data_IF_137420360257
#
_entry.id   IF_137420360257
#
_cell.length_a   1.000
_cell.length_b   1.000
_cell.length_c   1.000
_cell.angle_alpha   90.00
_cell.angle_beta   90.00
_cell.angle_gamma   90.00
#
_symmetry.space_group_name_H-M   'P 1'
#
loop_
_entity.id
_entity.type
_entity.pdbx_description
1 polymer ?
#
# COMPACT_ATOMS: atom_id res chain seq x y z
N UNK A 1 -20.52 14.79 31.74
CA UNK A 1 -20.77 13.83 30.03
C UNK A 1 -19.47 14.46 29.60
N UNK A 2 -18.83 12.95 29.33
CA UNK A 2 -17.34 13.27 28.53
C UNK A 2 -17.37 12.32 27.31
N UNK A 3 -17.80 12.86 26.34
CA UNK A 3 -16.94 12.16 24.79
C UNK A 3 -17.30 13.08 23.96
N UNK A 4 -15.92 13.68 23.50
CA UNK A 4 -15.46 13.89 22.52
C UNK A 4 -13.82 14.67 22.17
N UNK A 5 -12.99 13.74 22.48
CA UNK A 5 -12.01 13.50 22.35
C UNK A 5 -10.85 12.82 21.10
N UNK A 6 -11.49 12.36 19.99
CA UNK A 6 -11.43 11.46 19.08
C UNK A 6 -11.53 11.81 17.94
N UNK A 7 -10.29 11.98 17.29
CA UNK A 7 -9.93 11.91 15.55
C UNK A 7 -10.04 13.27 15.12
N UNK A 8 -9.59 14.85 15.49
CA UNK A 8 -8.69 15.42 14.98
C UNK A 8 -7.69 15.45 13.56
N UNK A 9 -6.57 14.56 13.98
CA UNK A 9 -5.50 14.65 13.06
C UNK A 9 -5.78 13.56 12.10
N UNK A 10 -6.98 12.91 11.46
CA UNK A 10 -6.88 11.91 10.49
C UNK A 10 -7.04 12.12 9.40
N UNK A 11 -8.04 13.45 9.50
CA UNK A 11 -9.07 14.07 8.37
C UNK A 11 -8.20 14.50 7.36
N UNK A 12 -7.05 15.21 7.60
CA UNK A 12 -6.20 15.59 6.75
C UNK A 12 -5.13 14.39 5.62
N UNK A 13 -4.89 13.31 6.38
CA UNK A 13 -3.96 12.08 5.67
C UNK A 13 -5.02 11.43 4.92
N UNK A 14 -6.55 11.00 5.53
CA UNK A 14 -7.45 10.64 4.99
C UNK A 14 -7.72 11.23 3.49
N UNK A 15 -7.44 12.43 3.20
CA UNK A 15 -7.73 13.44 1.92
C UNK A 15 -6.76 13.02 0.70
N UNK A 16 -5.27 12.53 1.57
CA UNK A 16 -4.54 12.38 0.37
C UNK A 16 -4.47 11.22 -0.11
N UNK A 17 -4.77 10.31 0.51
CA UNK A 17 -4.38 8.36 0.59
C UNK A 17 -5.54 8.39 -0.14
N UNK A 18 -6.94 9.32 -0.10
CA UNK A 18 -8.04 8.33 -0.65
C UNK A 18 -7.84 9.17 -2.35
N UNK A 19 -7.22 10.36 -2.76
CA UNK A 19 -6.40 10.74 -3.93
C UNK A 19 -5.38 9.86 -4.40
N UNK A 20 -4.54 9.35 -3.95
CA UNK A 20 -3.89 8.21 -4.11
C UNK A 20 -4.04 7.02 -4.69
N UNK A 21 -5.50 6.49 -3.46
CA UNK A 21 -6.50 5.54 -3.78
C UNK A 21 -7.35 5.44 -4.97
N UNK A 22 -7.54 6.64 -5.40
CA UNK A 22 -8.31 6.85 -6.83
C UNK A 22 -7.71 6.61 -7.99
N UNK A 23 -6.51 7.19 -7.83
CA UNK A 23 -5.53 7.08 -9.12
C UNK A 23 -5.00 5.77 -8.86
N UNK A 24 -4.75 5.10 -8.02
CA UNK A 24 -4.81 3.41 -8.17
C UNK A 24 -5.38 2.67 -8.90
N UNK A 25 -6.95 2.91 -8.58
CA UNK A 25 -7.77 2.23 -9.47
C UNK A 25 -8.21 2.58 -10.58
N UNK A 26 -8.15 3.87 -10.93
CA UNK A 26 -7.84 4.25 -12.08
C UNK A 26 -7.16 3.51 -13.33
N UNK A 27 -5.90 3.63 -12.74
CA UNK A 27 -4.83 3.07 -13.24
C UNK A 27 -4.19 1.85 -13.21
N UNK A 28 -4.72 0.71 -12.18
CA UNK A 28 -4.61 -0.52 -11.96
C UNK A 28 -5.94 -1.14 -12.41
N UNK A 29 -7.06 -0.41 -12.32
CA UNK A 29 -8.08 -0.89 -12.88
C UNK A 29 -9.01 -1.72 -11.42
N UNK A 30 -8.50 -1.00 -10.59
CA UNK A 30 -8.65 -2.11 -9.15
C UNK A 30 -10.57 -1.57 -9.09
N UNK A 31 -11.24 -2.67 -8.73
CA UNK A 31 -12.40 -2.66 -8.13
C UNK A 31 -13.06 -2.93 -6.84
N UNK A 32 -11.74 -3.53 -6.25
CA UNK A 32 -11.95 -4.38 -4.67
C UNK A 32 -11.75 -2.99 -3.80
N UNK A 33 -11.80 -3.17 -2.99
CA UNK A 33 -11.63 -2.70 -1.57
C UNK A 33 -10.24 -2.58 -0.96
N UNK A 34 -9.72 -1.45 -0.85
CA UNK A 34 -8.20 -1.05 -0.66
C UNK A 34 -8.17 -1.20 0.88
N UNK A 35 -7.78 -2.13 1.41
CA UNK A 35 -7.80 -2.51 3.06
C UNK A 35 -6.26 -3.21 3.01
N UNK A 36 -5.58 -3.23 4.11
CA UNK A 36 -4.65 -4.16 4.62
C UNK A 36 -4.89 -5.35 4.90
N UNK A 37 -4.53 -6.37 4.26
CA UNK A 37 -4.80 -8.13 4.30
C UNK A 37 -4.02 -9.08 5.26
N UNK A 38 -2.75 -8.30 4.97
CA UNK A 38 -1.18 -8.75 5.58
C UNK A 38 -0.28 -7.56 5.48
N UNK A 39 0.48 -8.27 6.32
CA UNK A 39 2.20 -6.99 6.11
C UNK A 39 3.07 -7.50 6.10
N UNK A 40 4.13 -7.03 4.92
CA UNK A 40 5.18 -8.07 4.63
C UNK A 40 6.50 -7.21 4.55
N UNK A 41 7.80 -7.68 5.06
CA UNK A 41 9.20 -7.23 5.24
C UNK A 41 9.99 -7.46 3.62
N UNK A 42 10.02 -6.53 3.06
CA UNK A 42 11.06 -6.66 1.41
C UNK A 42 12.27 -7.42 1.99
N UNK A 43 12.38 -7.97 1.56
CA UNK A 43 13.47 -9.12 1.80
C UNK A 43 15.03 -7.90 0.57
N UNK A 44 14.59 -7.93 -0.68
CA UNK A 44 15.03 -6.62 -1.89
C UNK A 44 14.86 -5.60 -1.78
N UNK A 45 15.62 -5.03 -2.27
CA UNK A 45 15.56 -3.48 -2.43
C UNK A 45 15.03 -3.63 -3.98
N UNK A 46 14.05 -3.18 -4.71
CA UNK A 46 13.55 -2.93 -6.01
C UNK A 46 13.29 -1.99 -6.44
N UNK A 47 13.79 -1.08 -7.46
CA UNK A 47 13.49 0.04 -7.85
C UNK A 47 11.81 0.03 -8.66
N UNK A 48 11.33 1.19 -8.63
CA UNK A 48 10.20 1.12 -9.17
C UNK A 48 10.18 1.15 -10.87
N UNK A 49 9.71 0.00 -11.62
CA UNK A 49 10.00 -0.25 -12.93
C UNK A 49 9.15 0.16 -13.60
N UNK A 50 7.90 0.47 -12.89
CA UNK A 50 6.45 1.04 -14.28
C UNK A 50 5.92 2.08 -13.11
N UNK A 51 5.24 2.84 -13.57
CA UNK A 51 4.75 4.22 -12.90
C UNK A 51 3.93 3.95 -11.87
N UNK A 52 3.17 2.44 -12.24
CA UNK A 52 2.64 1.56 -11.10
C UNK A 52 3.20 0.98 -9.93
N UNK A 53 4.62 0.49 -9.93
CA UNK A 53 5.49 -0.16 -9.43
C UNK A 53 6.05 0.77 -8.22
N UNK A 54 6.44 -0.18 -7.40
CA UNK A 54 6.43 1.03 -5.77
C UNK A 54 7.67 0.40 -5.98
N UNK A 55 8.43 1.57 -5.45
CA UNK A 55 10.12 1.10 -5.28
C UNK A 55 10.01 0.60 -3.72
N UNK A 56 10.80 -0.04 -3.51
CA UNK A 56 10.73 -0.68 -2.07
C UNK A 56 11.98 -1.06 -1.63
N UNK A 57 12.46 -0.95 -0.34
CA UNK A 57 13.88 -0.84 0.23
C UNK A 57 14.02 -2.23 0.82
N UNK A 58 15.08 -2.79 0.92
CA UNK A 58 15.24 -4.17 1.84
C UNK A 58 15.35 -3.83 3.38
N UNK A 59 14.19 -4.77 3.87
CA UNK A 59 13.91 -4.39 5.25
C UNK A 59 13.06 -2.92 5.58
N UNK A 60 12.08 -2.73 4.31
CA UNK A 60 11.06 -1.78 4.44
C UNK A 60 9.66 -2.59 4.64
N UNK A 61 8.88 -2.09 5.94
CA UNK A 61 7.89 -2.77 6.45
C UNK A 61 6.39 -2.32 5.16
N UNK A 62 5.43 -3.12 4.71
CA UNK A 62 5.03 -2.96 3.30
C UNK A 62 3.38 -3.46 3.64
N UNK A 63 2.29 -2.58 3.96
CA UNK A 63 1.32 -3.25 3.87
C UNK A 63 0.12 -4.03 2.32
N UNK A 64 0.16 -4.72 2.55
CA UNK A 64 0.06 -5.86 1.67
C UNK A 64 -1.63 -5.72 1.48
N UNK A 65 -2.07 -4.68 0.46
CA UNK A 65 -3.68 -4.48 -0.07
C UNK A 65 -4.48 -5.80 -0.76
N UNK A 66 -4.01 -6.18 -1.71
CA UNK A 66 -4.28 -7.45 -2.14
C UNK A 66 -3.24 -8.23 -3.10
N UNK A 67 -3.51 -9.34 -3.52
CA UNK A 67 -2.84 -10.12 -4.13
C UNK A 67 -3.48 -10.41 -5.37
N UNK A 68 -2.33 -9.67 -6.67
CA UNK A 68 -2.90 -10.20 -7.59
C UNK A 68 -2.62 -11.83 -8.36
N UNK A 69 -3.18 -12.17 -9.62
CA UNK A 69 -2.95 -13.52 -9.83
C UNK A 69 -1.98 -13.63 -10.42
N UNK A 70 -1.31 -14.23 -9.66
CA UNK A 70 0.25 -14.78 -9.90
C UNK A 70 1.13 -14.50 -8.65
N UNK A 71 2.67 -13.78 -8.79
CA UNK A 71 3.62 -13.97 -7.75
C UNK A 71 3.71 -12.36 -7.61
N UNK A 72 2.55 -11.84 -7.58
CA UNK A 72 2.71 -10.47 -8.09
C UNK A 72 1.46 -9.91 -6.70
N UNK A 73 1.96 -8.35 -5.65
CA UNK A 73 0.97 -8.23 -4.54
C UNK A 73 0.77 -6.55 -4.49
N UNK A 74 -0.15 -6.29 -4.49
CA UNK A 74 0.23 -4.96 -4.32
C UNK A 74 0.18 -4.18 -2.79
N UNK A 75 1.63 -3.46 -2.47
CA UNK A 75 1.82 -3.24 -1.20
C UNK A 75 1.45 -1.70 -1.68
N UNK A 76 1.73 -1.28 -0.23
CA UNK A 76 1.44 0.23 0.24
C UNK A 76 2.52 0.28 1.12
N UNK A 77 3.24 1.55 1.00
CA UNK A 77 4.44 1.99 1.79
C UNK A 77 3.93 3.29 2.69
N UNK A 78 4.44 3.18 4.01
CA UNK A 78 4.53 4.09 5.24
C UNK A 78 4.20 5.46 4.34
N UNK A 79 4.33 6.08 3.10
CA UNK A 79 4.20 7.13 2.67
C UNK A 79 2.86 6.91 2.24
N UNK A 80 2.26 6.30 1.95
CA UNK A 80 0.63 6.11 1.62
C UNK A 80 0.36 5.74 -0.13
N UNK A 81 2.12 5.44 -0.97
CA UNK A 81 2.06 5.34 -2.03
C UNK A 81 1.95 3.81 -2.17
N UNK A 82 1.28 3.57 -3.28
CA UNK A 82 0.53 2.01 -3.31
C UNK A 82 1.45 1.75 -4.81
N UNK A 83 1.90 0.55 -5.12
CA UNK A 83 2.24 -0.11 -6.44
C UNK A 83 2.71 -1.99 -6.74
N UNK A 84 2.73 -2.44 -7.31
CA UNK A 84 2.89 -3.53 -7.50
C UNK A 84 4.54 -4.11 -6.78
N UNK A 85 4.56 -5.18 -5.80
CA UNK A 85 5.92 -5.91 -5.71
C UNK A 85 5.39 -7.34 -5.90
N UNK A 86 6.41 -7.58 -6.48
CA UNK A 86 6.60 -9.19 -6.36
C UNK A 86 6.90 -10.06 -4.86
N UNK A 87 5.79 -11.59 -4.77
CA UNK A 87 5.75 -11.82 -3.09
C UNK A 87 7.10 -12.33 -3.01
N UNK A 88 7.91 -12.82 -3.96
CA UNK A 88 9.10 -13.00 -3.81
C UNK A 88 10.19 -12.13 -3.39
N UNK A 89 9.92 -11.10 -3.57
CA UNK A 89 10.49 -9.93 -3.11
C UNK A 89 10.62 -9.49 -1.33
N UNK A 90 9.14 -10.31 -0.86
CA UNK A 90 8.71 -10.15 0.10
C UNK A 90 9.10 -10.69 1.29
N UNK A 91 8.99 -10.78 2.49
CA UNK A 91 8.77 -11.58 3.57
C UNK A 91 7.98 -11.51 4.46
N UNK A 92 6.78 -12.62 4.56
CA UNK A 92 5.43 -12.45 5.30
C UNK A 92 6.27 -13.18 6.28
N UNK A 93 5.94 -12.13 7.32
CA UNK A 93 6.46 -13.14 8.71
C UNK A 93 4.74 -13.29 10.09
#
# INVERSE_FOLDING_TARGET
RSIFNVKKSNVEKSKKMEKEEKLFRETFMYDKEIKVISTATAQCSVPSKRRVDLSVTAGEQLDVIDVTKGNAVICRSSEGRYGYVLVEHLNFR
#
